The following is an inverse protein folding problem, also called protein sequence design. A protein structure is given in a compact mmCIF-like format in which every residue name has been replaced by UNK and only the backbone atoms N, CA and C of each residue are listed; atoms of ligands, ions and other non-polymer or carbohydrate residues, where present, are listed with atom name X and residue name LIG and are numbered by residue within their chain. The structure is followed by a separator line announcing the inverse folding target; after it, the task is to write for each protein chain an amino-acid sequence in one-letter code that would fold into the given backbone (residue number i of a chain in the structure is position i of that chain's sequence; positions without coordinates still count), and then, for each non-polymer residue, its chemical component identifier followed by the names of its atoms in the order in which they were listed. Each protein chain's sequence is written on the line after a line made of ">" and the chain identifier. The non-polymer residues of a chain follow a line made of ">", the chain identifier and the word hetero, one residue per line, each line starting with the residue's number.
data_IF_547340854608
#
_entry.id   IF_547340854608
#
_cell.length_a   1.000
_cell.length_b   1.000
_cell.length_c   1.000
_cell.angle_alpha   90.00
_cell.angle_beta   90.00
_cell.angle_gamma   90.00
#
_symmetry.space_group_name_H-M   'P 1'
#
loop_
_entity.id
_entity.type
_entity.pdbx_description
1 polymer ?
#
# COMPACT_ATOMS: atom_id res chain seq x y z
N UNK A 1 -7.15 18.58 24.61
CA UNK A 1 -7.47 17.20 24.88
C UNK A 1 -6.71 16.43 24.02
N UNK A 2 -5.79 15.51 24.37
CA UNK A 2 -4.89 14.57 23.98
C UNK A 2 -5.98 13.35 23.37
N UNK A 3 -6.08 12.92 22.01
CA UNK A 3 -6.79 12.09 21.50
C UNK A 3 -5.90 10.65 21.79
N UNK A 4 -6.97 9.55 21.74
CA UNK A 4 -5.96 8.48 22.07
C UNK A 4 -5.41 7.65 20.79
N UNK A 5 -4.09 7.29 20.71
CA UNK A 5 -3.99 6.91 19.93
C UNK A 5 -3.80 4.94 19.32
N UNK A 6 -4.38 4.94 18.66
CA UNK A 6 -5.06 3.65 17.81
C UNK A 6 -4.05 3.31 16.80
N UNK A 7 -3.52 1.61 16.58
CA UNK A 7 -3.33 1.05 15.51
C UNK A 7 -4.17 0.96 14.39
N UNK A 8 -3.76 1.22 13.09
CA UNK A 8 -4.82 1.42 12.06
C UNK A 8 -3.99 0.19 10.59
N UNK A 9 -3.90 -0.73 10.91
CA UNK A 9 -3.18 -1.62 9.65
C UNK A 9 -4.08 -1.40 8.38
N UNK A 10 -3.92 -0.94 7.24
CA UNK A 10 -4.23 -1.04 5.92
C UNK A 10 -3.95 -1.27 5.06
N UNK A 11 -4.58 -1.87 3.80
CA UNK A 11 -4.00 -2.44 2.59
C UNK A 11 -4.98 -1.13 1.56
N UNK A 12 -3.93 -0.71 0.48
CA UNK A 12 -4.09 -0.55 -0.56
C UNK A 12 -4.01 -1.54 -1.73
N UNK A 13 -4.47 -1.97 -2.69
CA UNK A 13 -4.61 -2.66 -3.48
C UNK A 13 -5.07 -2.18 -5.15
N UNK A 14 -4.12 -2.22 -6.43
CA UNK A 14 -4.27 -1.80 -7.77
C UNK A 14 -4.43 -2.87 -8.32
N UNK A 15 -5.05 -2.38 -9.44
CA UNK A 15 -5.47 -3.62 -11.15
C UNK A 15 -4.52 -2.47 -11.95
N UNK A 16 -3.68 -2.39 -12.27
CA UNK A 16 -3.08 -1.50 -13.25
C UNK A 16 -3.65 -2.28 -15.15
N UNK A 17 -3.81 -1.53 -15.77
CA UNK A 17 -4.44 -1.53 -17.45
C UNK A 17 -3.69 -2.97 -17.95
N UNK A 18 -2.37 -2.51 -18.35
CA UNK A 18 -1.11 -3.12 -18.45
C UNK A 18 0.45 -3.51 -17.52
N UNK A 19 0.63 -4.53 -17.08
CA UNK A 19 2.26 -4.66 -16.72
C UNK A 19 2.98 -5.43 -17.43
N UNK A 20 3.98 -4.89 -18.23
CA UNK A 20 4.77 -5.53 -19.20
C UNK A 20 6.00 -6.03 -18.28
N UNK A 21 6.48 -4.83 -17.35
CA UNK A 21 7.60 -5.36 -16.50
C UNK A 21 7.97 -4.57 -15.18
N UNK A 22 7.99 -5.94 -14.03
CA UNK A 22 7.53 -5.51 -12.95
C UNK A 22 8.53 -4.79 -12.49
N UNK A 23 9.69 -4.13 -12.78
CA UNK A 23 10.63 -3.23 -12.40
C UNK A 23 10.37 -2.03 -13.02
N UNK A 24 9.50 -1.54 -14.31
CA UNK A 24 9.47 -0.47 -14.27
C UNK A 24 8.54 -0.35 -14.14
N UNK A 25 7.04 -0.93 -13.63
CA UNK A 25 5.97 -0.47 -12.84
C UNK A 25 6.35 -0.52 -11.77
N UNK A 26 7.25 -0.88 -11.11
CA UNK A 26 7.80 -0.70 -9.56
C UNK A 26 8.75 0.73 -9.49
N UNK A 27 9.10 1.32 -10.51
CA UNK A 27 10.12 2.53 -10.45
C UNK A 27 8.91 3.27 -10.83
N UNK A 28 7.94 3.19 -11.35
CA UNK A 28 6.42 4.33 -11.43
C UNK A 28 5.93 4.33 -9.97
N UNK A 29 5.55 3.32 -9.43
CA UNK A 29 4.84 3.79 -8.20
C UNK A 29 6.14 3.99 -7.19
N UNK A 30 7.47 3.74 -6.92
CA UNK A 30 8.26 4.47 -6.27
C UNK A 30 8.63 6.00 -6.56
N UNK A 31 8.46 6.26 -7.59
CA UNK A 31 8.27 7.54 -8.10
C UNK A 31 6.95 8.11 -7.56
N UNK A 32 5.71 7.61 -7.84
CA UNK A 32 4.47 8.30 -6.92
C UNK A 32 4.39 8.31 -5.25
N UNK A 33 5.45 6.87 -4.84
CA UNK A 33 5.47 7.29 -3.31
C UNK A 33 6.36 8.21 -2.85
N UNK A 34 7.92 8.62 -3.54
CA UNK A 34 8.53 9.44 -3.22
C UNK A 34 7.65 10.87 -3.21
N UNK A 35 7.00 11.31 -3.68
CA UNK A 35 6.41 12.57 -3.51
C UNK A 35 5.52 12.77 -2.21
N UNK A 36 5.27 11.95 -1.72
CA UNK A 36 4.94 11.87 -0.04
C UNK A 36 6.17 12.09 1.06
N UNK A 37 6.21 13.07 1.23
CA UNK A 37 6.87 13.70 2.39
C UNK A 37 7.31 12.52 3.57
N UNK A 38 5.97 11.70 3.63
CA UNK A 38 5.79 11.23 4.96
C UNK A 38 6.62 9.78 4.87
N UNK A 39 6.77 9.65 3.32
CA UNK A 39 7.60 8.35 2.79
C UNK A 39 9.08 8.66 3.03
N UNK A 40 9.85 7.98 3.71
CA UNK A 40 11.27 7.94 4.07
C UNK A 40 11.97 7.00 3.35
N UNK A 41 13.28 6.72 3.25
CA UNK A 41 14.20 5.91 3.08
C UNK A 41 13.46 4.89 1.93
N UNK A 42 12.83 5.33 0.95
CA UNK A 42 11.96 4.43 -0.08
C UNK A 42 13.50 3.56 -0.64
N UNK A 43 13.01 2.26 -1.01
CA UNK A 43 14.01 1.73 -1.84
C UNK A 43 13.23 0.37 -2.42
N UNK A 44 13.97 0.50 -3.43
CA UNK A 44 13.17 -0.79 -4.43
C UNK A 44 14.10 -2.01 -4.55
N UNK A 45 13.40 -3.57 -4.73
CA UNK A 45 14.55 -4.70 -4.25
C UNK A 45 13.81 -5.28 -5.71
N UNK A 46 14.44 -6.10 -6.16
CA UNK A 46 13.93 -7.58 -6.83
C UNK A 46 13.66 -8.76 -6.35
N UNK A 47 12.34 -9.40 -6.29
CA UNK A 47 12.79 -10.53 -5.72
C UNK A 47 12.38 -11.85 -7.09
N UNK A 48 12.64 -13.48 -6.55
CA UNK A 48 12.55 -14.00 -7.29
C UNK A 48 12.23 -15.29 -6.68
N UNK A 49 10.97 -16.34 -6.60
CA UNK A 49 10.88 -17.56 -5.93
C UNK A 49 9.78 -18.45 -7.09
N UNK A 50 10.57 -19.77 -7.05
CA UNK A 50 9.55 -20.68 -7.92
C UNK A 50 9.32 -20.30 -9.35
N UNK A 51 10.35 -19.37 -9.97
CA UNK A 51 9.35 -18.93 -11.38
C UNK A 51 9.12 -17.52 -11.12
N UNK A 52 8.48 -17.24 -10.05
CA UNK A 52 7.78 -16.35 -10.00
C UNK A 52 9.00 -14.98 -9.92
N UNK A 53 8.55 -13.61 -10.20
CA UNK A 53 9.26 -12.44 -9.86
C UNK A 53 8.25 -11.17 -10.00
N UNK A 54 8.78 -10.92 -8.67
CA UNK A 54 8.24 -9.18 -8.26
C UNK A 54 9.15 -8.66 -7.53
N UNK A 55 8.26 -7.48 -7.50
CA UNK A 55 9.51 -6.14 -6.85
C UNK A 55 8.50 -5.18 -5.37
N UNK A 56 9.59 -5.53 -4.43
CA UNK A 56 9.42 -4.64 -3.12
C UNK A 56 9.76 -3.53 -3.46
N UNK A 57 8.82 -1.93 -2.93
CA UNK A 57 9.39 -1.38 -2.18
C UNK A 57 9.33 -1.16 -0.71
N UNK A 58 10.26 -0.99 -0.08
CA UNK A 58 10.78 -0.96 1.32
C UNK A 58 10.82 0.40 1.78
N UNK A 59 10.18 0.62 2.92
CA UNK A 59 10.53 2.33 3.26
C UNK A 59 10.02 2.05 4.99
N UNK A 60 10.34 3.15 5.01
CA UNK A 60 8.98 3.76 6.52
C UNK A 60 8.49 4.76 6.32
N UNK A 61 7.06 4.85 6.74
CA UNK A 61 6.68 6.04 7.51
C UNK A 61 6.40 7.15 8.86
N UNK A 62 7.08 8.34 8.45
CA UNK A 62 7.38 8.83 9.58
C UNK A 62 6.20 10.31 9.44
N UNK A 63 5.34 10.18 10.53
CA UNK A 63 4.01 10.58 10.76
C UNK A 63 4.18 10.89 12.68
N UNK A 64 3.67 11.78 13.19
CA UNK A 64 3.75 12.47 14.52
C UNK A 64 3.15 11.08 15.40
N UNK A 65 2.23 10.49 15.01
CA UNK A 65 1.15 9.51 15.70
C UNK A 65 2.07 8.06 15.85
N UNK A 66 3.01 7.91 14.88
CA UNK A 66 4.01 6.81 14.58
C UNK A 66 3.39 5.98 13.62
N UNK A 67 4.53 5.36 13.33
CA UNK A 67 4.18 4.05 12.62
C UNK A 67 5.21 2.76 12.63
N UNK A 68 4.53 1.79 11.97
CA UNK A 68 4.85 0.47 12.16
C UNK A 68 5.53 -0.12 11.35
N UNK A 69 4.70 -0.34 10.27
CA UNK A 69 5.26 -1.24 9.02
C UNK A 69 4.86 -0.51 7.63
N UNK A 70 5.49 -0.76 7.13
CA UNK A 70 5.70 0.19 5.64
C UNK A 70 6.00 -0.88 4.72
N UNK A 71 5.46 -0.85 3.31
CA UNK A 71 5.65 -2.25 2.47
C UNK A 71 4.81 -2.45 1.43
N UNK A 72 5.19 -2.06 0.16
CA UNK A 72 4.80 -2.46 -1.31
C UNK A 72 5.20 -3.52 -2.28
N UNK A 73 4.46 -4.19 -2.83
CA UNK A 73 4.45 -4.99 -3.48
C UNK A 73 3.94 -5.22 -5.22
N UNK A 74 5.15 -4.76 -6.36
CA UNK A 74 4.18 -5.11 -7.50
C UNK A 74 4.63 -6.20 -7.91
N UNK A 75 3.56 -6.77 -9.17
CA UNK A 75 3.84 -7.81 -9.66
C UNK A 75 2.69 -8.17 -10.94
N UNK A 76 3.24 -8.73 -11.73
CA UNK A 76 2.43 -8.86 -13.10
C UNK A 76 1.12 -10.28 -12.87
N UNK A 77 1.48 -10.75 -12.66
CA UNK A 77 0.47 -12.24 -12.81
C UNK A 77 -0.16 -11.48 -11.42
N UNK A 78 -1.98 -12.03 -12.37
CA UNK A 78 -2.65 -11.89 -11.37
C UNK A 78 -3.12 -13.56 -11.02
N UNK A 79 -3.96 -13.60 -9.46
CA UNK A 79 -4.60 -14.80 -9.72
C UNK A 79 -5.79 -14.20 -8.96
N UNK A 80 -7.02 -15.68 -9.23
CA UNK A 80 -8.16 -15.56 -8.30
C UNK A 80 -7.84 -15.12 -6.67
N UNK A 81 -6.72 -15.18 -5.96
CA UNK A 81 -6.35 -14.91 -4.53
C UNK A 81 -5.59 -13.71 -4.82
N UNK A 82 -5.00 -13.35 -5.66
CA UNK A 82 -4.05 -12.41 -5.91
C UNK A 82 -4.42 -11.14 -7.00
N UNK A 83 -5.87 -10.52 -7.33
CA UNK A 83 -6.58 -10.16 -8.49
C UNK A 83 -5.83 -8.71 -8.50
N UNK A 84 -4.35 -8.30 -8.13
CA UNK A 84 -4.21 -6.96 -7.72
C UNK A 84 -2.12 -7.00 -8.73
N UNK A 85 -2.24 -6.16 -9.08
CA UNK A 85 -0.75 -5.30 -9.63
C UNK A 85 -0.10 -5.27 -8.59
N UNK A 86 -0.50 -4.22 -7.88
CA UNK A 86 0.22 -3.53 -6.69
C UNK A 86 -0.45 -4.06 -5.44
N UNK A 87 0.14 -4.35 -4.58
CA UNK A 87 0.36 -4.34 -2.78
C UNK A 87 0.18 -3.34 -2.49
N UNK A 88 -0.16 -2.76 -1.30
CA UNK A 88 0.35 -1.63 -0.12
C UNK A 88 -0.12 -1.86 0.92
N UNK A 89 1.14 -2.67 2.06
CA UNK A 89 0.74 -2.30 3.50
C UNK A 89 0.78 -1.38 4.10
N UNK A 90 0.08 -0.51 4.97
CA UNK A 90 0.66 0.85 5.62
C UNK A 90 0.07 0.35 6.74
N UNK A 91 0.63 0.29 7.89
CA UNK A 91 0.33 -0.09 9.36
C UNK A 91 1.21 1.31 10.47
N UNK A 92 -0.01 2.21 10.78
CA UNK A 92 0.30 3.17 11.23
C UNK A 92 -0.22 3.46 12.52
N UNK A 93 0.00 4.53 13.07
CA UNK A 93 -1.03 4.58 14.48
C UNK A 93 -1.89 6.03 13.72
N UNK A 94 -3.25 5.66 13.88
CA UNK A 94 -3.90 7.33 14.06
C UNK A 94 -4.76 7.41 15.76
N UNK A 95 -4.77 8.98 15.45
CA UNK A 95 -5.20 9.24 16.69
C UNK A 95 -6.88 9.46 15.84
N UNK A 96 -8.28 9.34 17.61
CA UNK A 96 -9.33 8.95 17.52
C UNK A 96 -10.10 9.51 18.90
N UNK A 97 -11.38 9.22 18.83
CA UNK A 97 -12.42 9.01 19.97
C UNK A 97 -11.79 7.73 20.33
N UNK A 98 -12.63 6.85 19.35
CA UNK A 98 -12.17 5.29 19.27
C UNK A 98 -11.50 4.89 18.59
N UNK A 99 -11.15 3.42 18.31
CA UNK A 99 -10.61 2.59 16.83
C UNK A 99 -11.26 2.82 15.33
N UNK A 100 -12.61 2.97 15.62
CA UNK A 100 -13.32 2.77 14.48
C UNK A 100 -13.31 4.12 13.42
N UNK A 101 -12.65 5.52 14.22
CA UNK A 101 -12.76 6.72 14.05
C UNK A 101 -11.38 7.24 13.82
N UNK A 102 -10.44 6.28 14.44
CA UNK A 102 -8.77 6.67 14.04
C UNK A 102 -8.41 5.86 13.19
N UNK A 103 -9.38 4.78 12.39
CA UNK A 103 -8.82 3.58 11.19
C UNK A 103 -9.94 4.41 10.39
N UNK A 104 -10.95 5.03 10.45
CA UNK A 104 -11.06 5.86 9.07
C UNK A 104 -10.60 7.29 9.06
N UNK A 105 -9.99 7.54 9.76
CA UNK A 105 -9.25 8.96 9.79
C UNK A 105 -7.48 8.32 8.86
N UNK A 106 -7.15 7.26 9.22
CA UNK A 106 -6.27 6.51 9.00
C UNK A 106 -6.30 6.13 7.71
N UNK A 107 -7.76 5.64 6.78
CA UNK A 107 -8.11 5.03 5.52
C UNK A 107 -8.09 6.35 4.47
N UNK A 108 -8.69 7.57 5.13
CA UNK A 108 -9.39 8.77 4.68
C UNK A 108 -8.17 9.61 4.13
N UNK A 109 -6.81 9.12 5.34
CA UNK A 109 -5.45 10.08 4.29
C UNK A 109 -4.64 9.14 3.71
N UNK A 110 -4.73 7.98 3.31
CA UNK A 110 -4.40 7.06 2.66
C UNK A 110 -4.83 6.57 0.79
N UNK A 111 -6.34 7.10 1.11
CA UNK A 111 -6.94 7.71 0.20
C UNK A 111 -7.08 9.11 -0.49
N UNK A 112 -6.50 10.15 0.45
CA UNK A 112 -5.97 11.55 0.26
C UNK A 112 -4.46 11.18 -0.59
N UNK A 113 -3.46 10.49 0.47
CA UNK A 113 -2.26 10.71 -0.41
C UNK A 113 -1.48 9.86 -0.93
N UNK A 114 -1.98 8.46 -1.17
CA UNK A 114 -1.19 7.03 -1.77
C UNK A 114 -2.38 7.63 -3.90
N UNK A 115 -3.37 7.35 -3.70
CA UNK A 115 -4.73 7.55 -4.32
C UNK A 115 -4.03 8.17 -5.85
N UNK A 116 -4.50 9.49 -5.05
CA UNK A 116 -3.90 10.23 -6.87
C UNK A 116 -2.65 10.39 -6.86
N UNK A 117 -1.61 10.22 -6.39
CA UNK A 117 -0.16 9.65 -6.76
C UNK A 117 -0.04 8.58 -7.33
N UNK A 118 -0.55 7.20 -7.27
CA UNK A 118 -0.46 6.36 -7.64
C UNK A 118 -1.08 6.38 -9.15
N UNK A 119 -2.66 7.03 -9.25
CA UNK A 119 -3.40 7.11 -10.69
C UNK A 119 -2.42 8.04 -11.30
N UNK A 120 -1.28 9.21 -11.12
CA UNK A 120 -0.54 9.84 -11.73
C UNK A 120 0.09 9.74 -12.64
N UNK A 121 0.59 8.30 -11.76
CA UNK A 121 2.09 7.92 -12.53
C UNK A 121 1.46 5.88 -12.93
N UNK A 122 0.68 5.74 -12.58
CA UNK A 122 0.37 4.31 -13.33
C UNK A 122 -0.94 4.44 -14.22
N UNK A 123 -1.43 3.98 -15.23
CA UNK A 123 -2.59 3.79 -15.75
C UNK A 123 -3.28 2.70 -14.93
N UNK A 124 -4.03 2.78 -13.83
CA UNK A 124 -4.83 2.52 -13.14
C UNK A 124 -6.27 1.71 -13.72
N UNK A 125 -6.49 0.81 -13.79
CA UNK A 125 -7.63 -0.03 -13.83
C UNK A 125 -8.37 -0.08 -12.85
N UNK A 126 -8.26 -0.45 -10.98
CA UNK A 126 -8.50 0.08 -10.36
C UNK A 126 -7.85 0.22 -8.89
N UNK A 127 -8.64 0.48 -7.90
CA UNK A 127 -7.66 0.98 -6.84
C UNK A 127 -8.56 0.98 -6.11
N UNK A 128 -8.00 0.20 -4.24
CA UNK A 128 -8.85 0.04 -3.50
C UNK A 128 -8.32 0.54 -2.15
N UNK A 129 -8.80 1.09 -0.87
CA UNK A 129 -8.48 1.24 0.43
C UNK A 129 -8.61 -0.24 1.41
N UNK A 130 -8.46 -0.66 1.73
CA UNK A 130 -9.09 -1.93 2.88
C UNK A 130 -8.78 -1.89 3.90
N UNK A 131 -8.86 -2.43 5.19
CA UNK A 131 -8.77 -2.48 5.94
C UNK A 131 -8.89 -4.15 6.63
N UNK A 132 -7.93 -4.74 7.58
CA UNK A 132 -7.39 -5.90 7.10
C UNK A 132 -8.27 -7.29 7.56
N UNK A 133 -9.54 -6.49 7.88
CA UNK A 133 -10.53 -7.66 7.87
C UNK A 133 -10.96 -7.45 6.64
N UNK A 134 -11.20 -6.38 5.67
CA UNK A 134 -11.83 -6.42 4.28
C UNK A 134 -10.85 -7.37 3.31
N UNK A 135 -9.57 -7.66 4.02
CA UNK A 135 -9.03 -8.16 2.49
C UNK A 135 -8.74 -9.84 3.11
N UNK A 136 -9.85 -10.76 2.41
CA UNK A 136 -9.76 -12.02 3.01
C UNK A 136 -9.29 -12.29 1.30
N UNK A 137 -8.05 -13.09 1.73
CA UNK A 137 -7.12 -13.95 1.20
C UNK A 137 -7.97 -15.21 0.98
N UNK A 138 -8.47 -16.05 0.12
CA UNK A 138 -9.10 -17.03 0.00
C UNK A 138 -7.97 -18.30 0.60
N UNK A 139 -9.28 -19.11 1.48
CA UNK A 139 -8.38 -20.17 2.46
C UNK A 139 -7.74 -21.33 2.10
N UNK A 140 -6.59 -21.64 1.77
CA UNK A 140 -5.66 -22.45 1.52
C UNK A 140 -6.81 -23.99 1.69
N UNK A 141 -7.04 -24.66 0.29
CA UNK A 141 -7.96 -25.86 0.82
C UNK A 141 -6.70 -26.66 0.40
#
# INVERSE_FOLDING_TARGET
>A
MMMAKFRADHYLIAEFESVKDNMATGEKVLAALKEMPELKDLAIVSRRMEGRNWVEIVGRIDIPAGSRAFWAMVKKELSEREPYHLFVRIDINAEGENIEKARAAAKSWIEAQFVPRIEAHTDVKSIKVLQAKDFQLPKRN
#
